data_IF_181278211093
#
_entry.id   IF_181278211093
#
_cell.length_a   1.000
_cell.length_b   1.000
_cell.length_c   1.000
_cell.angle_alpha   90.00
_cell.angle_beta   90.00
_cell.angle_gamma   90.00
#
_symmetry.space_group_name_H-M   'P 1'
#
loop_
_entity.id
_entity.type
_entity.pdbx_description
1 polymer ?
#
# COMPACT_ATOMS: atom_id res chain seq x y z
N UNK A 1 -1.21 -2.11 -2.39
CA UNK A 1 -1.18 -2.94 -0.61
C UNK A 1 -0.72 -4.47 -0.42
N UNK A 2 -1.36 -5.43 -1.73
CA UNK A 2 -0.81 -7.01 -1.29
C UNK A 2 0.67 -7.22 -0.99
N UNK A 3 1.45 -6.58 -2.18
CA UNK A 3 2.78 -6.90 -1.44
C UNK A 3 3.53 -6.20 -0.30
N UNK A 4 3.19 -4.91 -0.06
CA UNK A 4 3.58 -4.58 1.66
C UNK A 4 3.11 -5.32 2.92
N UNK A 5 1.66 -5.45 2.44
CA UNK A 5 1.09 -6.53 3.28
C UNK A 5 1.52 -8.19 3.86
N UNK A 6 1.99 -8.56 2.59
CA UNK A 6 3.04 -9.80 2.80
C UNK A 6 4.29 -9.92 3.19
N UNK A 7 4.94 -8.66 3.14
CA UNK A 7 6.09 -8.22 3.57
C UNK A 7 6.13 -7.50 5.17
N UNK A 8 5.17 -7.02 5.64
CA UNK A 8 4.45 -6.42 6.77
C UNK A 8 4.82 -7.20 7.97
N UNK A 9 5.46 -6.98 8.94
CA UNK A 9 5.18 -7.90 10.36
C UNK A 9 4.12 -7.65 11.07
N UNK A 10 3.29 -6.51 10.78
CA UNK A 10 2.28 -6.56 11.73
C UNK A 10 1.17 -7.41 11.72
N UNK A 11 0.34 -8.13 12.37
CA UNK A 11 -0.84 -9.04 12.40
C UNK A 11 -2.45 -8.71 11.64
N UNK A 12 -2.20 -7.19 11.53
CA UNK A 12 -3.41 -6.79 10.78
C UNK A 12 -3.11 -6.30 9.22
N UNK A 13 -3.81 -6.07 8.79
CA UNK A 13 -3.42 -5.64 7.26
C UNK A 13 -3.56 -4.15 7.25
N UNK A 14 -3.27 -3.29 6.50
CA UNK A 14 -3.21 -1.94 6.31
C UNK A 14 -3.77 -1.72 5.16
N UNK A 15 -4.68 -0.76 4.95
CA UNK A 15 -5.02 -0.02 3.66
C UNK A 15 -4.84 1.28 3.63
N UNK A 16 -5.11 1.97 2.16
CA UNK A 16 -4.78 3.19 1.96
C UNK A 16 -5.65 4.08 2.68
N UNK A 17 -5.71 5.05 3.14
CA UNK A 17 -6.36 6.35 3.86
C UNK A 17 -6.94 6.94 2.34
N UNK A 18 -5.95 7.86 2.32
CA UNK A 18 -5.91 8.64 1.05
C UNK A 18 -4.59 8.84 0.17
N UNK A 19 -4.57 9.09 -1.07
CA UNK A 19 -3.31 9.67 -1.81
C UNK A 19 -3.34 11.04 -1.43
N UNK A 20 -1.86 11.19 -1.15
CA UNK A 20 -1.25 12.72 -0.85
C UNK A 20 -0.82 13.19 -2.02
N UNK A 21 0.04 12.49 -2.83
CA UNK A 21 0.75 12.72 -3.97
C UNK A 21 0.85 11.43 -5.00
N UNK A 22 0.79 11.38 -6.09
CA UNK A 22 1.15 10.62 -6.84
C UNK A 22 1.53 11.39 -8.56
N UNK A 23 2.92 11.01 -8.79
CA UNK A 23 3.26 10.68 -9.95
C UNK A 23 3.60 9.37 -11.10
N UNK A 24 3.90 10.48 -12.38
CA UNK A 24 4.12 8.73 -13.37
C UNK A 24 5.16 9.46 -14.18
N UNK A 25 6.12 8.28 -14.46
CA UNK A 25 7.39 8.52 -15.29
C UNK A 25 7.07 7.35 -16.23
N UNK A 26 6.96 7.65 -17.71
CA UNK A 26 7.29 6.92 -18.46
C UNK A 26 8.98 6.37 -19.04
N UNK A 27 8.78 4.80 -18.88
CA UNK A 27 10.60 3.96 -18.93
C UNK A 27 10.17 3.16 -20.20
N UNK A 28 10.81 1.79 -19.61
CA UNK A 28 10.54 0.70 -20.42
C UNK A 28 9.35 0.20 -19.08
N UNK A 29 8.18 0.93 -19.61
CA UNK A 29 6.92 0.93 -18.56
C UNK A 29 6.27 2.12 -18.23
N UNK A 30 5.48 2.07 -17.25
CA UNK A 30 4.99 3.01 -16.08
C UNK A 30 5.62 2.85 -14.74
N UNK A 31 6.12 3.59 -14.28
CA UNK A 31 6.79 4.08 -12.95
C UNK A 31 5.88 4.78 -12.32
N UNK A 32 5.02 4.50 -11.26
CA UNK A 32 3.61 5.57 -10.34
C UNK A 32 4.91 5.55 -9.12
N UNK A 33 4.82 6.90 -8.73
CA UNK A 33 5.63 6.94 -7.69
C UNK A 33 4.28 8.02 -6.39
N UNK A 34 4.34 7.35 -5.72
CA UNK A 34 2.84 7.67 -4.99
C UNK A 34 3.24 7.87 -3.08
N UNK A 35 2.98 9.05 -3.17
CA UNK A 35 2.94 9.44 -1.22
C UNK A 35 1.68 9.19 -1.08
N UNK A 36 1.36 7.98 -0.10
CA UNK A 36 -0.27 7.57 0.52
C UNK A 36 -0.15 7.82 2.06
N UNK A 37 -1.29 7.50 2.55
CA UNK A 37 -1.39 7.60 3.93
C UNK A 37 -1.84 5.93 3.80
N UNK A 38 -1.75 5.57 4.61
CA UNK A 38 -2.05 4.09 4.97
C UNK A 38 -2.89 3.77 6.80
N UNK A 39 -3.39 3.48 7.12
CA UNK A 39 -4.00 2.59 8.63
C UNK A 39 -4.20 1.57 8.00
N UNK A 40 -3.84 0.89 9.47
CA UNK A 40 -4.29 -0.68 10.07
C UNK A 40 -5.61 -0.73 10.10
N UNK A 41 -5.81 -1.95 9.67
CA UNK A 41 -7.95 -2.32 9.53
C UNK A 41 -7.95 -3.27 10.75
N UNK A 42 -8.92 -3.64 11.08
CA UNK A 42 -9.61 -4.64 11.54
C UNK A 42 -9.54 -6.17 10.78
N UNK A 43 -8.85 -6.84 9.89
CA UNK A 43 -8.76 -7.44 9.53
C UNK A 43 -6.91 -8.06 9.60
N UNK A 44 -7.41 -9.29 9.54
CA UNK A 44 -6.03 -10.26 10.80
C UNK A 44 -5.36 -10.68 9.13
N UNK A 45 -4.11 -10.82 9.10
CA UNK A 45 -3.64 -11.28 7.84
C UNK A 45 -3.80 -12.83 7.79
N UNK A 46 -4.15 -13.52 7.04
CA UNK A 46 -4.01 -13.25 5.48
C UNK A 46 -5.70 -12.88 5.25
N UNK A 47 -5.43 -11.65 5.01
CA UNK A 47 -7.38 -11.31 4.63
C UNK A 47 -7.43 -11.19 3.16
N UNK A 48 -8.53 -12.10 2.31
CA UNK A 48 -9.28 -11.88 1.38
C UNK A 48 -9.65 -11.00 0.57
N UNK A 49 -9.88 -10.20 1.30
CA UNK A 49 -10.95 -8.63 0.74
C UNK A 49 -10.69 -7.78 1.94
N UNK A 50 -8.97 -6.71 1.60
CA UNK A 50 -8.71 -6.06 2.30
C UNK A 50 -9.82 -4.39 1.96
N UNK A 51 -10.78 -4.89 1.09
CA UNK A 51 -11.24 -3.24 0.61
C UNK A 51 -12.24 -2.84 1.34
N UNK A 52 -12.99 -3.96 1.94
CA UNK A 52 -14.37 -3.84 2.71
C UNK A 52 -13.79 -3.95 4.33
N UNK A 53 -12.59 -4.33 4.27
CA UNK A 53 -12.02 -4.05 5.70
C UNK A 53 -12.06 -2.64 6.60
N UNK A 54 -12.39 -2.40 7.36
CA UNK A 54 -12.97 -1.01 8.51
C UNK A 54 -11.86 -1.04 8.87
N UNK A 55 -11.01 0.24 9.24
CA UNK A 55 -10.13 0.44 9.81
C UNK A 55 -10.48 0.71 11.11
N UNK A 56 -8.90 0.31 12.30
CA UNK A 56 -9.58 0.82 14.04
C UNK A 56 -9.28 2.04 14.19
N UNK A 57 -10.50 2.34 14.92
CA UNK A 57 -11.27 3.64 15.51
C UNK A 57 -10.18 4.06 17.05
N UNK A 58 -9.65 3.08 17.48
CA UNK A 58 -8.91 3.35 18.59
C UNK A 58 -7.56 4.04 17.87
N UNK A 59 -7.26 5.08 18.51
CA UNK A 59 -5.81 5.92 18.08
C UNK A 59 -4.84 4.89 18.51
N UNK A 60 -4.61 3.83 19.47
CA UNK A 60 -3.36 3.47 19.21
C UNK A 60 -3.16 2.15 18.92
N UNK A 61 -4.38 1.80 17.87
CA UNK A 61 -4.65 1.10 16.73
C UNK A 61 -4.93 1.08 15.03
N UNK A 62 -5.63 2.02 15.34
CA UNK A 62 -4.92 3.18 13.78
C UNK A 62 -3.54 3.21 13.22
N UNK A 63 -2.73 3.33 14.08
CA UNK A 63 -1.59 3.98 13.22
C UNK A 63 -1.39 4.05 11.86
N UNK A 64 -1.56 5.81 11.72
CA UNK A 64 -1.34 6.00 10.69
C UNK A 64 -0.23 6.18 10.12
N UNK A 65 0.10 6.07 9.35
CA UNK A 65 1.52 6.56 8.44
C UNK A 65 1.86 6.63 7.02
N UNK A 66 2.53 7.32 7.22
CA UNK A 66 2.80 7.97 5.97
C UNK A 66 3.73 7.21 4.96
N UNK A 67 3.55 6.23 3.72
CA UNK A 67 4.46 5.80 2.76
C UNK A 67 4.82 6.21 1.75
N UNK A 68 5.46 6.09 0.66
CA UNK A 68 6.36 6.24 -0.19
C UNK A 68 6.28 5.04 -1.08
N UNK A 69 5.52 4.63 -1.93
CA UNK A 69 5.48 3.29 -2.97
C UNK A 69 6.16 3.74 -4.15
N UNK A 70 7.06 3.32 -4.83
CA UNK A 70 7.43 3.09 -6.02
C UNK A 70 7.26 1.74 -6.90
N UNK A 71 5.96 2.35 -7.98
CA UNK A 71 5.33 0.84 -8.50
C UNK A 71 5.68 1.11 -10.02
N UNK A 72 6.19 0.03 -10.70
CA UNK A 72 6.60 -0.37 -12.23
C UNK A 72 5.64 -1.32 -12.60
N UNK A 73 5.25 -1.02 -13.97
CA UNK A 73 3.84 -1.50 -14.03
C UNK A 73 4.30 -1.17 -15.96
N UNK A 74 4.49 -2.97 -15.91
CA UNK A 74 4.99 -3.48 -17.62
C UNK A 74 3.81 -4.19 -18.44
N UNK A 75 2.43 -3.43 -18.67
CA UNK A 75 1.77 -4.35 -18.96
C UNK A 75 1.92 -4.69 -20.34
N UNK A 76 2.58 -4.73 -21.19
CA UNK A 76 3.36 -5.69 -22.29
C UNK A 76 3.75 -6.97 -21.83
N UNK A 77 3.85 -7.13 -20.44
CA UNK A 77 4.48 -8.36 -20.23
C UNK A 77 3.58 -8.72 -19.10
N UNK A 78 2.39 -7.71 -18.55
CA UNK A 78 1.46 -8.01 -17.78
C UNK A 78 2.05 -8.49 -16.14
N UNK A 79 2.93 -7.45 -16.22
CA UNK A 79 3.86 -7.24 -14.68
C UNK A 79 3.73 -5.93 -14.02
N UNK A 80 3.47 -6.11 -12.44
CA UNK A 80 3.41 -4.98 -11.82
C UNK A 80 4.40 -5.57 -11.06
N UNK A 81 5.06 -4.26 -10.41
CA UNK A 81 6.51 -4.86 -9.29
C UNK A 81 6.35 -3.52 -9.00
N UNK A 82 6.46 -3.75 -7.06
CA UNK A 82 6.64 -3.04 -6.33
C UNK A 82 8.07 -2.66 -5.92
N UNK A 83 8.99 -1.66 -6.34
CA UNK A 83 10.21 -1.71 -6.44
C UNK A 83 10.54 -1.01 -4.97
N UNK A 84 9.67 -0.23 -4.47
CA UNK A 84 10.38 0.75 -3.29
C UNK A 84 8.94 0.66 -1.87
N UNK A 85 9.11 0.34 -1.21
CA UNK A 85 8.32 0.70 -0.27
C UNK A 85 8.80 1.34 0.76
N UNK A 86 9.04 2.95 1.18
CA UNK A 86 9.55 3.39 2.49
C UNK A 86 8.30 4.11 3.43
N UNK A 87 8.27 3.44 4.38
CA UNK A 87 7.04 4.20 5.72
C UNK A 87 7.73 4.84 6.52
N UNK A 88 7.03 5.84 7.32
CA UNK A 88 7.81 6.91 8.30
C UNK A 88 7.56 6.03 9.98
#
# INVERSE_FOLDING_TARGET
MTAYNRASNDMYSSRVVRVISAQRQIVAGVKYIMEVEIARTTCTKPATDIQHCAFHEEPQMAKHTICNFVVLNVAWRNQVELLESKCQ
#
